data_IF_316423007126
#
_entry.id   IF_316423007126
#
_cell.length_a   1.000
_cell.length_b   1.000
_cell.length_c   1.000
_cell.angle_alpha   90.00
_cell.angle_beta   90.00
_cell.angle_gamma   90.00
#
_symmetry.space_group_name_H-M   'P 1'
#
loop_
_entity.id
_entity.type
_entity.pdbx_description
1 polymer ?
#
# COMPACT_ATOMS: atom_id res chain seq x y z
N UNK A 1 19.85 -13.59 -6.22
CA UNK A 1 20.22 -13.36 -7.51
C UNK A 1 19.57 -12.69 -8.05
N UNK A 2 19.30 -11.03 -7.67
CA UNK A 2 18.83 -9.85 -8.10
C UNK A 2 18.99 -9.50 -9.54
N UNK A 3 18.45 -10.00 -10.19
CA UNK A 3 18.69 -9.42 -12.38
C UNK A 3 18.45 -8.09 -12.34
N UNK A 4 19.61 -7.18 -12.04
CA UNK A 4 19.30 -5.71 -11.64
C UNK A 4 19.11 -5.44 -13.36
N UNK A 5 18.12 -5.03 -13.58
CA UNK A 5 17.99 -4.67 -15.48
C UNK A 5 17.86 -3.19 -15.02
N UNK A 6 18.97 -2.61 -15.89
CA UNK A 6 19.77 -1.30 -15.92
C UNK A 6 18.76 -0.33 -15.77
N UNK A 7 17.28 -0.24 -16.01
CA UNK A 7 16.48 0.54 -16.37
C UNK A 7 14.72 0.38 -14.89
N UNK A 8 15.13 -0.50 -13.68
CA UNK A 8 14.56 -0.55 -13.15
C UNK A 8 15.10 0.15 -11.99
N UNK A 9 14.34 0.60 -11.16
CA UNK A 9 14.35 1.58 -10.03
C UNK A 9 13.50 1.02 -8.65
N UNK A 10 13.73 1.10 -7.48
CA UNK A 10 13.46 1.12 -6.50
C UNK A 10 12.56 2.23 -6.16
N UNK A 11 11.18 1.64 -5.81
CA UNK A 11 10.18 2.91 -5.13
C UNK A 11 9.41 2.13 -4.33
N UNK A 12 9.44 3.34 -3.20
CA UNK A 12 8.41 2.86 -2.20
C UNK A 12 6.59 3.56 -2.85
N UNK A 13 5.74 3.09 -2.51
CA UNK A 13 4.23 3.36 -2.31
C UNK A 13 4.09 3.09 -1.26
N UNK A 14 3.25 4.36 -0.46
CA UNK A 14 2.78 3.83 0.79
C UNK A 14 1.53 4.45 0.77
N UNK A 15 0.54 4.04 1.41
CA UNK A 15 -1.09 3.78 1.28
C UNK A 15 -1.62 4.49 2.91
N UNK A 16 -1.62 5.15 3.17
CA UNK A 16 -2.51 5.59 4.87
C UNK A 16 -3.57 5.29 4.14
N UNK A 17 -4.78 4.27 5.39
CA UNK A 17 -5.88 3.70 5.77
C UNK A 17 -6.35 4.38 6.84
N UNK A 18 -7.42 4.46 7.29
CA UNK A 18 -8.75 5.06 8.34
C UNK A 18 -9.05 3.18 8.20
N UNK A 19 -9.03 2.46 8.88
CA UNK A 19 -9.69 1.23 9.10
C UNK A 19 -9.53 0.60 10.56
N UNK A 20 -10.45 -0.53 10.77
CA UNK A 20 -9.96 -1.60 12.03
C UNK A 20 -9.05 -2.62 11.19
N UNK A 21 -8.49 -3.37 12.30
CA UNK A 21 -7.31 -4.49 12.09
C UNK A 21 -7.92 -5.21 10.99
N UNK A 22 -9.22 -5.85 10.94
CA UNK A 22 -9.70 -7.10 10.59
C UNK A 22 -9.88 -6.24 8.71
N UNK A 23 -9.97 -4.80 8.67
CA UNK A 23 -9.93 -4.37 7.42
C UNK A 23 -8.81 -4.18 6.44
N UNK A 24 -8.03 -3.80 7.15
CA UNK A 24 -6.70 -3.96 6.53
C UNK A 24 -6.30 -4.90 6.36
N UNK A 25 -6.70 -6.10 6.97
CA UNK A 25 -6.05 -7.56 7.06
C UNK A 25 -6.82 -8.23 5.06
N UNK A 26 -7.95 -7.65 5.11
CA UNK A 26 -8.71 -7.67 4.10
C UNK A 26 -8.09 -7.12 2.85
N UNK A 27 -8.18 -5.71 3.08
CA UNK A 27 -7.36 -4.80 1.97
C UNK A 27 -6.08 -5.72 1.59
N UNK A 28 -5.09 -6.06 2.65
CA UNK A 28 -3.78 -6.78 2.31
C UNK A 28 -4.22 -7.73 1.12
N UNK A 29 -5.47 -8.44 1.60
CA UNK A 29 -5.57 -9.48 0.76
C UNK A 29 -5.98 -9.50 -0.81
N UNK A 30 -6.63 -8.26 -0.73
CA UNK A 30 -7.46 -7.90 -1.88
C UNK A 30 -6.23 -7.00 -2.31
N UNK A 31 -5.29 -6.53 -1.93
CA UNK A 31 -4.22 -5.99 -3.05
C UNK A 31 -3.11 -6.82 -3.41
N UNK A 32 -2.81 -7.90 -2.84
CA UNK A 32 -2.23 -9.12 -3.59
C UNK A 32 -2.61 -9.59 -4.41
N UNK A 33 -3.98 -10.08 -4.28
CA UNK A 33 -5.11 -10.63 -5.72
C UNK A 33 -4.67 -9.85 -6.64
N UNK A 34 -4.59 -8.21 -6.69
CA UNK A 34 -4.49 -6.94 -7.48
C UNK A 34 -3.37 -6.96 -8.00
N UNK A 35 -2.44 -6.49 -7.39
CA UNK A 35 -0.94 -6.99 -8.01
C UNK A 35 -0.27 -7.89 -8.71
N UNK A 36 -0.95 -9.08 -8.30
CA UNK A 36 -0.49 -10.07 -8.87
C UNK A 36 -1.56 -11.02 -10.03
N UNK A 37 -1.35 -10.62 -11.35
CA UNK A 37 -2.78 -11.11 -12.11
C UNK A 37 -2.83 -12.19 -12.10
N UNK A 38 -2.15 -12.65 -12.47
CA UNK A 38 -1.72 -14.33 -12.30
C UNK A 38 -1.05 -15.44 -10.67
N UNK A 39 -1.98 -15.34 -10.08
CA UNK A 39 -1.35 -16.29 -8.60
C UNK A 39 -0.63 -17.28 -8.54
N UNK A 40 -1.03 -18.33 -9.77
CA UNK A 40 -0.70 -19.73 -10.38
C UNK A 40 0.97 -19.56 -10.85
N UNK A 41 1.13 -18.14 -11.91
CA UNK A 41 2.50 -18.59 -12.91
C UNK A 41 3.35 -19.00 -11.68
N UNK A 42 4.16 -19.70 -12.47
CA UNK A 42 5.42 -20.61 -12.16
C UNK A 42 6.51 -19.62 -12.03
N UNK A 43 7.75 -19.16 -10.91
CA UNK A 43 8.53 -18.29 -11.09
C UNK A 43 8.05 -16.20 -10.58
N UNK A 44 9.07 -15.78 -10.53
CA UNK A 44 8.79 -14.64 -9.94
C UNK A 44 8.01 -13.64 -11.00
N UNK A 45 7.02 -12.89 -9.92
CA UNK A 45 6.34 -12.02 -10.30
C UNK A 45 7.13 -10.87 -11.73
N UNK A 46 6.61 -10.61 -12.89
CA UNK A 46 7.10 -9.51 -13.44
C UNK A 46 7.22 -8.72 -13.14
N UNK A 47 6.49 -7.76 -11.90
CA UNK A 47 6.88 -6.94 -11.48
C UNK A 47 7.10 -7.15 -10.05
N UNK A 48 8.14 -7.77 -9.59
CA UNK A 48 8.26 -8.16 -7.99
C UNK A 48 7.86 -6.97 -6.83
N UNK A 49 7.26 -7.02 -6.07
CA UNK A 49 7.01 -6.22 -4.87
C UNK A 49 6.55 -7.17 -3.96
N UNK A 50 6.53 -6.53 -2.77
CA UNK A 50 6.99 -6.60 -1.03
C UNK A 50 5.57 -6.14 -0.57
N UNK A 51 4.58 -6.66 0.32
CA UNK A 51 3.53 -5.71 0.72
C UNK A 51 3.66 -5.47 2.41
N UNK A 52 3.78 -4.71 2.91
CA UNK A 52 3.71 -4.42 4.30
C UNK A 52 2.95 -3.49 5.18
N UNK A 53 1.95 -3.91 6.26
CA UNK A 53 1.41 -3.23 7.28
C UNK A 53 1.66 -2.76 7.89
N UNK A 54 1.90 -1.72 8.37
CA UNK A 54 2.31 -0.71 9.74
C UNK A 54 1.21 -0.32 10.58
N UNK A 55 0.73 -0.19 12.09
CA UNK A 55 -0.14 -0.16 12.72
C UNK A 55 0.22 1.44 12.97
N UNK A 56 -0.17 2.57 12.23
CA UNK A 56 -0.32 4.03 12.35
C UNK A 56 0.15 4.39 13.67
N UNK A 57 -0.29 3.71 14.34
CA UNK A 57 0.00 4.17 16.60
C UNK A 57 1.27 3.88 16.69
N UNK A 58 2.05 3.43 15.63
CA UNK A 58 3.62 3.12 15.73
C UNK A 58 4.57 4.15 15.12
N UNK A 59 3.74 5.53 14.76
CA UNK A 59 4.49 6.81 13.92
C UNK A 59 3.85 8.00 15.09
N UNK A 60 4.68 8.62 14.86
CA UNK A 60 5.14 9.93 15.62
C UNK A 60 3.50 10.76 15.24
N UNK A 61 3.08 11.68 16.21
CA UNK A 61 1.87 12.35 16.23
C UNK A 61 1.52 13.33 14.81
N UNK A 62 2.53 13.94 14.51
CA UNK A 62 2.67 14.77 13.09
C UNK A 62 2.74 13.85 11.88
N UNK A 63 3.24 12.40 12.10
CA UNK A 63 3.35 11.97 10.94
C UNK A 63 2.16 11.28 10.60
N UNK A 64 1.23 11.09 12.19
CA UNK A 64 -0.33 10.37 11.99
C UNK A 64 -1.17 11.53 11.32
N UNK A 65 -0.80 12.60 11.70
CA UNK A 65 -1.52 13.98 11.09
C UNK A 65 -1.72 14.12 9.89
N UNK A 66 -0.40 14.46 9.25
CA UNK A 66 -0.09 14.82 8.13
C UNK A 66 -0.55 12.97 6.94
N UNK A 67 -0.79 11.77 7.18
CA UNK A 67 -1.32 10.77 6.74
C UNK A 67 -3.17 10.75 6.94
N UNK A 68 -3.28 11.26 7.77
CA UNK A 68 -4.85 11.76 7.87
C UNK A 68 -5.87 13.09 7.21
N UNK A 69 -4.72 13.85 7.11
CA UNK A 69 -4.78 14.79 6.27
C UNK A 69 -4.57 14.47 4.46
N UNK A 70 -3.72 13.65 4.41
CA UNK A 70 -3.63 13.18 3.00
C UNK A 70 -4.60 12.24 2.70
N UNK A 71 -5.09 11.45 3.90
CA UNK A 71 -6.57 10.71 3.37
C UNK A 71 -7.91 11.82 2.88
N UNK A 72 -8.12 12.74 3.54
CA UNK A 72 -8.79 13.69 3.42
C UNK A 72 -8.71 14.36 2.45
N UNK A 73 -7.85 14.97 1.66
CA UNK A 73 -7.34 15.14 0.31
C UNK A 73 -7.42 14.21 -0.67
N UNK A 74 -7.27 13.08 -0.47
CA UNK A 74 -7.38 11.96 -1.51
C UNK A 74 -9.25 12.10 -1.52
N UNK A 75 -9.57 11.61 -0.46
CA UNK A 75 -11.05 11.39 -0.47
C UNK A 75 -11.72 12.60 0.16
N UNK A 76 -12.57 13.63 -0.69
CA UNK A 76 -13.22 14.67 -0.32
C UNK A 76 -14.62 13.98 -0.06
N UNK A 77 -15.48 14.73 1.35
CA UNK A 77 -16.78 14.65 1.31
C UNK A 77 -17.47 14.85 -0.21
N UNK A 78 -18.33 14.49 -0.30
CA UNK A 78 -19.47 14.69 -1.64
C UNK A 78 -19.64 15.90 -1.20
N UNK A 79 -20.12 17.02 -0.05
CA UNK A 79 -20.50 17.91 1.04
C UNK A 79 -19.69 18.83 0.47
N UNK A 80 -17.83 18.71 0.82
CA UNK A 80 -16.93 19.84 0.80
C UNK A 80 -17.23 20.79 -0.16
N UNK A 81 -17.94 20.38 -1.65
CA UNK A 81 -17.98 20.54 -2.86
C UNK A 81 -19.15 22.10 -3.53
#
# INVERSE_FOLDING_TARGET
>A
MTSDTPDRRLWLIEIAVLASSDEVDRLADDLITTLCPDPTHDGDCSTPWALTTIDGSSFSARRQADMRESIRLTNPDPSDF
#
